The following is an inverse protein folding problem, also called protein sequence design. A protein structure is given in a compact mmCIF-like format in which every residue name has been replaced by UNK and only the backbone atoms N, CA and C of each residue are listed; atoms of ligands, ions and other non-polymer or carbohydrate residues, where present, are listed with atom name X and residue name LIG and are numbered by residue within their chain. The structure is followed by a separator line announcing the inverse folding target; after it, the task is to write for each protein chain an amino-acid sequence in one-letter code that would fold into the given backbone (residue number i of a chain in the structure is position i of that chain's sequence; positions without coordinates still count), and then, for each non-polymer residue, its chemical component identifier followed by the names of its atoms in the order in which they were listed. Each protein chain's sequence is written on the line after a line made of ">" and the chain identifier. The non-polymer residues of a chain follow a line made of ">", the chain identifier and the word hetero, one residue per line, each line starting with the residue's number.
data_IF_587912436347
#
_entry.id   IF_587912436347
#
_cell.length_a   1.000
_cell.length_b   1.000
_cell.length_c   1.000
_cell.angle_alpha   90.00
_cell.angle_beta   90.00
_cell.angle_gamma   90.00
#
_symmetry.space_group_name_H-M   'P 1'
#
loop_
_entity.id
_entity.type
_entity.pdbx_description
1 polymer ?
#
# COMPACT_ATOMS: atom_id res chain seq x y z
N UNK A 1 1.41 16.36 1.28
CA UNK A 1 1.41 14.91 1.55
C UNK A 1 1.66 13.97 2.48
N UNK A 2 1.04 14.96 3.87
CA UNK A 2 0.65 13.77 4.78
C UNK A 2 -0.75 13.78 4.80
N UNK A 3 -1.84 14.51 4.06
CA UNK A 3 -3.21 14.92 3.79
C UNK A 3 -3.33 13.90 3.09
N UNK A 4 -2.71 13.89 1.68
CA UNK A 4 -3.04 12.52 0.82
C UNK A 4 -2.61 11.45 1.47
N UNK A 5 -1.65 11.10 2.01
CA UNK A 5 -1.13 9.89 2.54
C UNK A 5 -2.74 9.65 3.26
N UNK A 6 -3.30 10.35 4.49
CA UNK A 6 -4.63 9.73 5.23
C UNK A 6 -5.55 9.84 4.55
N UNK A 7 -5.88 10.50 3.41
CA UNK A 7 -6.99 10.32 2.36
C UNK A 7 -6.78 8.74 1.62
N UNK A 8 -5.56 8.27 1.21
CA UNK A 8 -5.31 6.81 0.70
C UNK A 8 -5.69 6.14 1.87
N UNK A 9 -5.30 5.88 3.00
CA UNK A 9 -5.26 5.49 4.33
C UNK A 9 -6.74 4.71 4.61
N UNK A 10 -7.61 6.22 4.24
CA UNK A 10 -9.28 6.33 4.25
C UNK A 10 -9.72 5.27 3.26
N UNK A 11 -9.23 5.54 2.09
CA UNK A 11 -10.06 4.97 0.61
C UNK A 11 -9.82 3.36 1.11
N UNK A 12 -8.08 2.67 1.49
CA UNK A 12 -7.95 1.65 1.89
C UNK A 12 -8.83 1.18 2.81
N UNK A 13 -9.31 1.47 3.67
CA UNK A 13 -10.38 1.50 5.06
C UNK A 13 -11.36 0.65 4.71
N UNK A 14 -12.35 1.77 3.99
CA UNK A 14 -12.94 1.55 3.29
C UNK A 14 -13.21 0.75 2.27
N UNK A 15 -12.52 0.33 1.18
CA UNK A 15 -12.51 -0.34 0.16
C UNK A 15 -11.13 -1.11 0.09
N UNK A 16 -10.61 -2.00 0.93
CA UNK A 16 -9.79 -3.09 1.02
C UNK A 16 -9.14 -3.60 -0.05
N UNK A 17 -10.44 -3.80 -1.11
CA UNK A 17 -10.39 -5.10 -2.36
C UNK A 17 -10.05 -4.07 -3.65
N UNK A 18 -9.81 -2.27 -3.47
CA UNK A 18 -10.42 -1.89 -4.38
C UNK A 18 -9.30 -1.58 -5.93
N UNK A 19 -8.19 -2.06 -4.83
CA UNK A 19 -6.58 -1.81 -5.74
C UNK A 19 -5.84 -2.88 -5.59
N UNK A 20 -4.94 -2.93 -7.14
CA UNK A 20 -4.64 -4.14 -7.50
C UNK A 20 -3.72 -5.04 -6.77
N UNK A 21 -3.97 -6.24 -7.27
CA UNK A 21 -2.82 -7.14 -6.71
C UNK A 21 -1.34 -6.88 -7.60
N UNK A 22 -0.21 -6.69 -6.68
CA UNK A 22 0.94 -6.77 -7.48
C UNK A 22 1.52 -8.41 -7.36
N UNK A 23 1.65 -8.88 -6.38
CA UNK A 23 1.94 -10.17 -6.42
C UNK A 23 0.87 -11.03 -4.93
N UNK A 24 0.81 -12.44 -5.36
CA UNK A 24 -0.87 -13.01 -4.56
C UNK A 24 -1.44 -11.82 -3.25
N UNK A 25 -1.42 -11.67 -2.38
CA UNK A 25 -1.78 -11.12 -1.44
C UNK A 25 -1.41 -9.50 -1.27
N UNK A 26 -0.35 -9.36 -2.12
CA UNK A 26 -0.28 -7.76 -1.32
C UNK A 26 -1.06 -6.92 -2.60
N UNK A 27 -1.30 -6.10 -2.19
CA UNK A 27 -1.69 -4.31 -2.82
C UNK A 27 -1.32 -3.22 -2.48
N UNK A 28 -0.96 -2.57 -3.50
CA UNK A 28 -0.45 -0.98 -4.15
C UNK A 28 -1.44 -0.10 -4.53
N UNK A 29 -1.41 0.76 -3.36
CA UNK A 29 -2.44 2.34 -4.34
C UNK A 29 -0.94 3.16 -3.96
N UNK A 30 -0.74 4.22 -5.37
CA UNK A 30 0.07 5.08 -5.62
C UNK A 30 -0.62 6.29 -4.95
N UNK A 31 0.09 7.05 -4.00
CA UNK A 31 -0.18 8.51 -3.35
C UNK A 31 -0.15 9.69 -3.90
N UNK A 32 -1.68 9.87 -4.90
CA UNK A 32 -1.85 11.00 -5.90
C UNK A 32 -0.81 12.30 -5.61
N UNK A 33 0.14 12.63 -6.65
CA UNK A 33 0.99 13.85 -6.56
C UNK A 33 2.46 13.68 -5.72
N UNK A 34 2.53 12.37 -5.45
CA UNK A 34 3.46 11.98 -5.23
C UNK A 34 4.33 10.93 -5.89
N UNK A 35 5.68 10.55 -5.75
CA UNK A 35 6.09 9.10 -6.09
C UNK A 35 6.40 8.10 -4.94
N UNK A 36 5.39 7.82 -4.45
CA UNK A 36 4.74 6.92 -3.13
C UNK A 36 3.92 6.44 -3.30
N UNK A 37 3.83 4.95 -2.90
CA UNK A 37 2.63 4.05 -2.76
C UNK A 37 2.67 3.31 -1.50
N UNK A 38 1.57 2.87 -1.27
CA UNK A 38 1.05 2.57 -0.09
C UNK A 38 1.13 1.01 -0.43
N UNK A 39 1.45 -0.16 0.07
CA UNK A 39 1.54 -1.08 0.21
C UNK A 39 1.24 -2.45 1.19
N UNK A 40 0.11 -2.45 1.20
CA UNK A 40 -0.59 -3.35 1.79
C UNK A 40 -0.85 -5.08 1.61
N UNK A 41 -1.65 -5.42 2.59
CA UNK A 41 -2.44 -6.68 2.56
C UNK A 41 -3.93 -6.87 3.04
N UNK A 42 -4.57 -7.13 2.74
CA UNK A 42 -6.16 -7.96 3.79
C UNK A 42 -6.23 -8.70 4.33
N UNK A 43 -6.61 -8.62 5.92
CA UNK A 43 -6.34 -9.94 6.56
C UNK A 43 -7.75 -10.24 7.38
N UNK A 44 -8.10 -11.32 7.69
CA UNK A 44 -9.56 -11.67 8.12
C UNK A 44 -10.05 -10.74 9.05
N UNK A 45 -9.10 -9.83 9.76
CA UNK A 45 -9.79 -8.84 11.14
C UNK A 45 -8.91 -7.32 10.73
N UNK A 46 -7.92 -7.14 10.19
CA UNK A 46 -6.62 -5.77 10.05
C UNK A 46 -6.52 -6.00 8.24
N UNK A 47 -5.95 -4.37 8.27
CA UNK A 47 -5.36 -3.67 7.12
C UNK A 47 -3.64 -4.33 7.37
N UNK A 48 -3.12 -4.41 7.09
CA UNK A 48 -1.67 -4.92 7.21
C UNK A 48 -0.92 -3.72 6.00
N UNK A 49 -0.52 -2.81 6.64
CA UNK A 49 0.24 -1.78 6.56
C UNK A 49 1.79 -1.83 5.97
N UNK A 50 2.34 -2.95 5.18
CA UNK A 50 3.52 -3.08 4.94
C UNK A 50 4.83 -1.86 4.51
N UNK A 51 4.27 -1.42 3.99
CA UNK A 51 5.34 -0.46 3.77
C UNK A 51 5.05 0.64 2.93
N UNK A 52 5.07 2.27 3.29
CA UNK A 52 5.31 3.11 2.41
C UNK A 52 6.07 3.89 1.46
N UNK A 53 6.26 3.05 0.35
CA UNK A 53 7.28 3.14 -0.88
C UNK A 53 7.56 3.83 -1.84
N UNK A 54 8.75 4.70 -1.61
CA UNK A 54 9.17 5.44 -2.84
C UNK A 54 10.00 4.75 -3.83
N UNK A 55 8.25 4.92 -4.82
CA UNK A 55 8.54 3.87 -6.66
C UNK A 55 9.83 4.51 -7.50
N UNK A 56 10.40 5.55 -6.97
CA UNK A 56 11.48 6.29 -7.80
C UNK A 56 12.88 5.53 -7.68
N UNK A 57 13.19 6.04 -5.86
CA UNK A 57 14.27 5.78 -5.17
C UNK A 57 14.57 4.39 -5.09
N UNK A 58 13.99 3.61 -4.44
CA UNK A 58 14.07 2.20 -4.20
C UNK A 58 12.98 1.55 -4.28
N UNK A 59 12.75 1.34 -5.80
CA UNK A 59 10.92 0.56 -6.21
C UNK A 59 11.38 -0.90 -5.55
N UNK A 60 10.15 -1.01 -4.97
CA UNK A 60 9.75 -2.42 -4.45
C UNK A 60 10.96 -3.55 -3.49
N UNK A 61 11.54 -2.24 -2.39
CA UNK A 61 12.40 -2.91 -1.47
C UNK A 61 11.78 -3.68 -0.32
N UNK A 62 10.67 -3.85 -0.58
CA UNK A 62 9.13 -3.78 0.29
C UNK A 62 8.74 -5.45 0.16
N UNK A 63 9.28 -5.76 -0.70
CA UNK A 63 9.04 -7.31 -1.71
C UNK A 63 8.98 -8.69 -0.62
N UNK A 64 10.36 -8.63 0.13
CA UNK A 64 10.86 -9.14 0.78
C UNK A 64 9.72 -9.48 2.56
N UNK A 65 9.28 -8.52 2.84
CA UNK A 65 8.10 -8.27 4.07
C UNK A 65 6.99 -8.34 4.34
N UNK A 66 6.32 -8.92 3.07
CA UNK A 66 5.25 -9.74 2.78
C UNK A 66 5.25 -11.18 3.01
N UNK A 67 6.05 -12.04 3.20
CA UNK A 67 6.16 -13.28 3.63
C UNK A 67 5.95 -14.01 5.12
N UNK A 68 5.21 -13.13 5.56
CA UNK A 68 4.98 -13.80 7.52
C UNK A 68 3.32 -13.78 7.30
#
# INVERSE_FOLDING_TARGET
>A
FLSTVQETLTRISNFPESYPTVTSNIRQCKVSHFPYAIVYRVQVNFIQIIALAHSRRQPQYWSGRGKR
#
